data_IF_948473677497
#
_entry.id   IF_948473677497
#
_cell.length_a   1.000
_cell.length_b   1.000
_cell.length_c   1.000
_cell.angle_alpha   90.00
_cell.angle_beta   90.00
_cell.angle_gamma   90.00
#
_symmetry.space_group_name_H-M   'P 1'
#
loop_
_entity.id
_entity.type
_entity.pdbx_description
1 polymer ?
#
# COMPACT_ATOMS: atom_id res chain seq x y z
N UNK A 1 35.89 -19.69 11.70
CA UNK A 1 36.96 -18.25 11.86
C UNK A 1 37.40 -18.47 10.11
N UNK A 2 37.11 -19.28 9.53
CA UNK A 2 37.52 -19.06 8.10
C UNK A 2 36.48 -18.64 6.41
N UNK A 3 34.96 -18.82 6.74
CA UNK A 3 33.52 -18.50 6.24
C UNK A 3 33.48 -17.46 6.60
N UNK A 4 33.70 -16.65 7.86
CA UNK A 4 33.50 -14.80 7.82
C UNK A 4 34.49 -14.15 6.40
N UNK A 5 36.03 -14.38 5.90
CA UNK A 5 36.86 -13.93 5.45
C UNK A 5 36.44 -13.97 4.09
N UNK A 6 35.59 -14.96 3.46
CA UNK A 6 35.91 -14.59 1.90
C UNK A 6 34.32 -14.08 1.32
N UNK A 7 33.46 -13.10 2.37
CA UNK A 7 32.50 -12.33 1.77
C UNK A 7 33.08 -11.12 1.25
N UNK A 8 34.16 -10.25 2.24
CA UNK A 8 35.10 -9.28 1.34
C UNK A 8 35.63 -9.17 0.72
N UNK A 9 35.94 -9.92 -0.63
CA UNK A 9 36.89 -10.23 -1.52
C UNK A 9 35.78 -10.04 -3.30
N UNK A 10 35.05 -9.82 -3.17
CA UNK A 10 34.28 -9.84 -4.49
C UNK A 10 33.33 -8.21 -5.09
N UNK A 11 34.52 -7.41 -5.12
CA UNK A 11 34.02 -6.12 -4.80
C UNK A 11 33.39 -6.12 -6.78
N UNK A 12 33.60 -6.68 -7.09
CA UNK A 12 33.38 -6.71 -8.81
C UNK A 12 31.84 -6.86 -9.68
N UNK A 13 30.96 -6.84 -8.85
CA UNK A 13 29.58 -6.48 -9.19
C UNK A 13 28.87 -5.32 -8.70
N UNK A 14 29.10 -4.27 -8.79
CA UNK A 14 28.82 -2.83 -8.35
C UNK A 14 27.83 -2.20 -9.86
N UNK A 15 26.60 -2.52 -9.85
CA UNK A 15 26.09 -1.58 -10.39
C UNK A 15 25.95 -0.24 -10.31
N UNK A 16 26.82 0.64 -11.84
CA UNK A 16 27.33 1.96 -11.94
C UNK A 16 25.98 3.15 -10.73
N UNK A 17 25.97 3.11 -10.04
CA UNK A 17 25.74 4.51 -8.86
C UNK A 17 26.17 6.03 -9.86
N UNK A 18 25.22 6.04 -10.80
CA UNK A 18 25.53 7.33 -11.39
C UNK A 18 24.99 8.21 -10.25
N UNK A 19 25.30 9.37 -9.54
CA UNK A 19 24.47 10.00 -8.76
C UNK A 19 25.09 10.36 -7.49
N UNK A 20 25.69 9.92 -7.09
CA UNK A 20 26.31 10.12 -5.56
C UNK A 20 26.78 11.09 -5.20
N UNK A 21 26.76 12.58 -4.84
CA UNK A 21 27.41 13.60 -4.52
C UNK A 21 28.41 13.20 -3.38
N UNK A 22 29.99 13.82 -3.82
CA UNK A 22 30.81 13.46 -3.07
C UNK A 22 30.58 13.44 -1.67
N UNK A 23 29.95 14.00 -1.13
CA UNK A 23 29.49 14.56 0.45
C UNK A 23 29.00 13.29 1.17
N UNK A 24 28.27 12.25 0.40
CA UNK A 24 27.77 11.10 0.82
C UNK A 24 29.11 10.30 0.48
N UNK A 25 29.89 10.23 -0.22
CA UNK A 25 31.00 8.79 -0.29
C UNK A 25 32.09 9.36 0.64
N UNK A 26 32.41 10.81 1.31
CA UNK A 26 32.99 10.69 2.80
C UNK A 26 32.26 10.58 3.58
N UNK A 27 31.12 10.57 4.06
CA UNK A 27 30.35 9.73 5.18
C UNK A 27 30.26 8.65 5.02
N UNK A 28 30.34 7.82 3.92
CA UNK A 28 30.13 6.02 3.82
C UNK A 28 31.81 6.10 4.53
N UNK A 29 33.14 6.52 3.56
CA UNK A 29 34.37 6.21 4.35
C UNK A 29 34.25 6.58 5.51
N UNK A 30 34.09 7.84 6.17
CA UNK A 30 34.04 7.93 7.71
C UNK A 30 33.31 6.76 8.55
N UNK A 31 32.44 6.44 8.31
CA UNK A 31 31.70 5.05 8.95
C UNK A 31 32.11 3.64 8.72
N UNK A 32 32.62 3.63 7.69
CA UNK A 32 33.39 2.14 7.55
C UNK A 32 34.99 2.41 8.41
N UNK A 33 35.63 3.18 8.71
CA UNK A 33 36.20 3.54 9.33
C UNK A 33 36.64 3.96 10.79
N UNK A 34 35.21 4.41 11.17
CA UNK A 34 34.88 4.04 12.86
C UNK A 34 34.15 2.96 13.03
N UNK A 35 33.28 1.96 11.98
CA UNK A 35 33.19 0.81 12.35
C UNK A 35 34.55 -0.12 12.62
N UNK A 36 35.44 0.26 11.84
CA UNK A 36 36.51 -0.74 11.62
C UNK A 36 37.24 -0.46 13.17
N UNK A 37 37.62 1.08 13.64
CA UNK A 37 38.25 1.27 14.65
C UNK A 37 37.40 0.70 16.14
N UNK A 38 36.28 0.23 15.89
CA UNK A 38 34.92 -0.21 17.02
C UNK A 38 35.42 -2.12 16.92
N UNK A 39 35.58 -2.36 15.90
CA UNK A 39 35.90 -4.10 15.92
C UNK A 39 37.25 -4.32 16.41
N UNK A 40 38.43 -3.59 15.72
CA UNK A 40 39.78 -3.15 16.68
C UNK A 40 39.72 -3.27 18.05
N UNK A 41 39.17 -2.29 18.71
CA UNK A 41 39.31 -2.17 20.22
C UNK A 41 38.17 -3.19 20.69
N UNK A 42 36.88 -3.81 20.41
CA UNK A 42 36.24 -5.35 20.43
C UNK A 42 37.04 -6.31 20.20
N UNK A 43 37.87 -6.91 19.71
CA UNK A 43 38.98 -7.83 19.62
C UNK A 43 39.71 -8.27 20.78
N UNK A 44 39.54 -6.82 21.21
CA UNK A 44 40.91 -6.66 22.55
C UNK A 44 39.57 -7.38 23.81
N UNK A 45 38.75 -6.89 24.08
CA UNK A 45 37.73 -7.62 25.07
C UNK A 45 37.33 -8.75 25.11
N UNK A 46 37.64 -9.56 25.70
CA UNK A 46 36.93 -11.14 26.09
C UNK A 46 35.35 -10.84 26.50
N UNK A 47 34.82 -10.91 25.06
CA UNK A 47 33.24 -11.24 25.22
C UNK A 47 32.78 -12.31 24.56
N UNK A 48 32.06 -13.11 25.07
CA UNK A 48 31.08 -14.47 24.62
C UNK A 48 30.54 -13.94 23.69
N UNK A 49 30.33 -15.43 23.05
CA UNK A 49 29.62 -14.85 21.38
C UNK A 49 28.77 -15.28 21.31
N UNK A 50 27.87 -14.89 22.67
CA UNK A 50 26.11 -14.65 22.41
C UNK A 50 26.38 -12.48 22.70
N UNK A 51 27.11 -12.15 23.54
CA UNK A 51 27.24 -10.79 23.84
C UNK A 51 27.59 -10.22 22.47
N UNK A 52 28.25 -10.81 21.59
CA UNK A 52 28.51 -10.05 20.60
C UNK A 52 27.76 -10.43 19.22
N UNK A 53 26.75 -11.51 19.69
CA UNK A 53 25.75 -11.34 18.12
C UNK A 53 24.75 -10.08 19.08
N UNK A 54 24.17 -10.08 20.26
CA UNK A 54 23.75 -9.35 20.68
C UNK A 54 24.13 -7.69 20.37
N UNK A 55 25.45 -7.53 20.48
CA UNK A 55 25.79 -6.65 20.21
C UNK A 55 26.06 -5.60 18.75
N UNK A 56 26.05 -7.31 17.58
CA UNK A 56 25.70 -7.39 16.20
C UNK A 56 24.25 -6.84 16.17
N UNK A 57 23.41 -7.49 16.34
CA UNK A 57 22.00 -7.16 15.86
C UNK A 57 21.84 -5.55 16.50
N UNK A 58 22.84 -5.14 17.45
CA UNK A 58 22.18 -3.74 18.45
C UNK A 58 22.70 -3.10 17.13
N UNK A 59 23.75 -2.97 16.94
CA UNK A 59 24.77 -2.24 15.90
C UNK A 59 23.96 -2.40 14.62
N UNK A 60 23.91 -3.37 13.62
CA UNK A 60 22.87 -3.69 12.71
C UNK A 60 21.72 -2.98 12.50
N UNK A 61 20.76 -3.23 13.83
CA UNK A 61 19.49 -2.46 13.60
C UNK A 61 19.42 -1.00 13.82
N UNK A 62 20.80 -0.58 14.74
CA UNK A 62 21.14 1.30 14.76
C UNK A 62 21.57 1.43 13.19
N UNK A 63 22.33 0.85 12.91
CA UNK A 63 22.91 1.26 11.20
C UNK A 63 21.04 1.22 10.66
N UNK A 64 20.55 0.76 10.31
CA UNK A 64 19.27 -0.20 9.64
C UNK A 64 18.30 1.31 10.09
N UNK A 65 18.17 1.50 11.03
CA UNK A 65 17.25 2.77 11.54
C UNK A 65 18.00 4.33 10.97
N UNK A 66 19.44 4.57 11.27
CA UNK A 66 19.42 5.65 10.65
C UNK A 66 19.54 5.77 9.42
N UNK A 67 19.82 4.81 8.81
CA UNK A 67 19.99 4.41 6.99
C UNK A 67 18.59 4.50 6.60
N UNK A 68 17.64 3.89 6.83
CA UNK A 68 15.96 4.05 6.88
C UNK A 68 15.48 5.64 7.18
N UNK A 69 16.18 6.16 8.38
CA UNK A 69 15.37 7.46 8.18
C UNK A 69 16.36 8.61 7.19
N UNK A 70 17.60 8.58 7.01
CA UNK A 70 19.00 9.28 5.92
C UNK A 70 18.03 9.17 4.76
N UNK A 71 17.63 7.62 4.26
CA UNK A 71 17.22 7.51 2.75
C UNK A 71 15.46 8.39 3.00
N UNK A 72 15.03 8.78 3.98
CA UNK A 72 13.51 8.86 4.02
C UNK A 72 13.36 10.66 4.25
N UNK A 73 14.50 11.25 4.52
CA UNK A 73 15.23 12.36 4.73
C UNK A 73 15.33 13.16 2.90
N UNK A 74 15.86 12.51 2.50
CA UNK A 74 15.69 12.90 1.12
C UNK A 74 14.58 12.66 0.04
N UNK A 75 13.33 12.97 0.48
CA UNK A 75 11.98 12.73 -0.12
C UNK A 75 11.51 13.96 0.46
N UNK A 76 12.06 15.11 0.70
CA UNK A 76 10.87 16.42 0.93
C UNK A 76 9.94 16.42 -0.86
N UNK A 77 9.02 16.18 -0.60
CA UNK A 77 8.34 16.32 -1.81
C UNK A 77 6.97 17.59 -1.83
N UNK A 78 6.57 18.10 -2.69
CA UNK A 78 5.82 18.79 -2.68
C UNK A 78 4.20 18.09 -3.31
N UNK A 79 3.45 18.76 -2.60
CA UNK A 79 2.53 18.07 -3.20
C UNK A 79 1.11 18.81 -2.86
N UNK A 80 0.34 18.81 -4.18
CA UNK A 80 -1.21 19.17 -4.85
C UNK A 80 -2.28 18.14 -3.89
N UNK A 81 -3.02 18.58 -3.56
CA UNK A 81 -4.63 17.67 -3.19
C UNK A 81 -5.24 18.46 -4.07
N UNK A 82 -6.44 17.52 -4.53
CA UNK A 82 -7.25 17.66 -5.79
C UNK A 82 -8.72 16.92 -4.86
N UNK A 83 -9.34 17.72 -4.27
CA UNK A 83 -10.45 17.01 -3.37
C UNK A 83 -9.89 17.20 -2.03
N UNK A 84 -10.67 18.29 -0.97
CA UNK A 84 -10.40 18.59 0.15
C UNK A 84 -11.16 18.47 1.28
N UNK A 85 -12.15 17.07 1.11
CA UNK A 85 -13.25 16.19 1.92
C UNK A 85 -12.35 15.88 3.12
N UNK A 86 -12.89 14.67 3.71
CA UNK A 86 -12.34 13.88 4.90
C UNK A 86 -11.35 13.75 3.98
N UNK A 87 -10.75 12.71 3.17
CA UNK A 87 -9.94 12.33 3.18
C UNK A 87 -8.28 13.43 2.79
N UNK A 88 -8.83 14.44 2.18
CA UNK A 88 -8.22 15.57 1.40
C UNK A 88 -7.24 16.01 2.78
N UNK A 89 -8.18 16.36 4.05
CA UNK A 89 -7.70 16.86 5.14
C UNK A 89 -6.47 15.90 6.00
N UNK A 90 -6.90 14.62 5.75
CA UNK A 90 -6.09 14.02 6.72
C UNK A 90 -4.89 13.44 5.91
N UNK A 91 -5.12 13.08 4.62
CA UNK A 91 -3.63 13.07 3.72
C UNK A 91 -2.82 14.33 3.63
N UNK A 92 -3.58 15.60 4.05
CA UNK A 92 -2.27 16.54 4.45
C UNK A 92 -2.08 16.23 5.83
N UNK A 93 -2.34 15.89 6.60
CA UNK A 93 -2.25 16.28 8.10
C UNK A 93 -0.96 14.84 8.12
N UNK A 94 -0.71 13.84 7.52
CA UNK A 94 0.17 12.97 7.15
C UNK A 94 0.97 13.17 6.78
N UNK A 95 0.97 13.76 5.06
CA UNK A 95 1.91 14.95 4.72
C UNK A 95 2.81 15.36 4.89
N UNK A 96 1.94 16.33 6.10
CA UNK A 96 2.96 17.24 6.75
C UNK A 96 3.63 16.67 7.92
N UNK A 97 3.26 15.58 8.34
CA UNK A 97 3.79 15.19 9.49
C UNK A 97 4.78 14.15 8.79
N UNK A 98 4.75 13.74 8.05
CA UNK A 98 6.39 13.17 7.28
C UNK A 98 7.18 14.20 6.20
N UNK A 99 6.84 15.46 6.71
CA UNK A 99 7.76 16.63 5.93
C UNK A 99 7.87 16.80 4.95
N UNK A 100 6.64 16.33 4.09
CA UNK A 100 6.02 17.06 3.18
C UNK A 100 5.59 18.26 2.88
N UNK A 101 5.81 19.00 1.45
CA UNK A 101 5.10 20.33 1.75
C UNK A 101 3.77 20.64 0.85
N UNK A 102 3.01 20.44 1.28
CA UNK A 102 1.16 21.35 0.22
C UNK A 102 1.62 22.42 -0.26
N UNK A 103 1.61 22.35 -1.26
CA UNK A 103 1.46 23.79 -2.23
C UNK A 103 0.90 24.12 -2.92
N UNK A 104 -0.55 23.26 -3.42
CA UNK A 104 -1.67 23.54 -3.55
C UNK A 104 -2.56 22.49 -3.02
N UNK A 105 -4.46 23.82 -2.94
CA UNK A 105 -5.10 22.17 -2.80
C UNK A 105 -5.87 22.76 -3.49
N UNK A 106 -6.85 22.49 -3.92
CA UNK A 106 -7.97 22.63 -5.17
C UNK A 106 -9.21 21.88 -5.18
N UNK A 107 -10.39 22.37 -4.80
CA UNK A 107 -11.54 22.04 -4.04
C UNK A 107 -12.50 22.03 -5.02
N UNK A 108 -13.83 22.47 -5.18
CA UNK A 108 -15.17 22.78 -6.39
C UNK A 108 -15.05 24.30 -6.39
N UNK A 109 -14.49 25.41 -5.30
CA UNK A 109 -14.47 26.54 -5.45
C UNK A 109 -13.34 26.64 -5.39
N UNK A 110 -11.96 26.77 -6.14
CA UNK A 110 -10.87 27.16 -6.47
C UNK A 110 -10.11 26.64 -8.10
N UNK A 111 -11.53 25.85 -8.59
CA UNK A 111 -10.61 25.13 -9.76
C UNK A 111 -9.38 26.24 -10.93
N UNK A 112 -9.81 27.38 -10.44
CA UNK A 112 -8.74 28.40 -11.44
C UNK A 112 -7.38 27.96 -10.77
N UNK A 113 -7.45 27.05 -9.57
CA UNK A 113 -5.97 27.00 -9.46
C UNK A 113 -5.01 25.98 -10.01
N UNK A 114 -5.70 25.50 -10.30
CA UNK A 114 -4.79 24.14 -11.37
C UNK A 114 -3.89 25.02 -12.07
N UNK A 115 -4.19 26.33 -12.61
CA UNK A 115 -3.26 27.39 -13.69
C UNK A 115 -2.57 28.03 -12.94
N UNK A 116 -2.28 27.82 -11.52
CA UNK A 116 -1.23 28.34 -10.65
C UNK A 116 0.22 27.84 -10.75
N UNK A 117 1.13 28.81 -10.75
CA UNK A 117 2.67 28.11 -10.44
C UNK A 117 3.01 27.04 -8.91
N UNK A 118 1.84 27.45 -8.57
CA UNK A 118 1.71 26.73 -7.32
C UNK A 118 1.48 25.45 -7.50
N UNK A 119 0.76 25.11 -7.98
CA UNK A 119 -0.16 23.74 -8.44
C UNK A 119 0.96 23.34 -9.51
N UNK A 120 1.65 23.85 -10.85
CA UNK A 120 2.57 23.56 -11.58
C UNK A 120 4.01 23.20 -11.13
N UNK A 121 4.31 23.50 -9.82
CA UNK A 121 5.92 23.23 -9.16
C UNK A 121 5.08 21.62 -7.98
N UNK A 122 4.22 20.92 -7.91
CA UNK A 122 3.91 19.85 -7.46
C UNK A 122 5.01 19.02 -8.31
N UNK A 123 5.34 18.12 -7.35
CA UNK A 123 6.35 16.96 -7.95
C UNK A 123 5.25 15.75 -7.91
N UNK A 124 3.77 15.15 -7.41
CA UNK A 124 2.82 14.46 -7.20
C UNK A 124 1.62 15.30 -6.53
N UNK A 125 0.44 15.60 -7.39
CA UNK A 125 -0.94 16.09 -7.21
C UNK A 125 -1.37 14.23 -6.55
N UNK A 126 -2.23 14.56 -5.34
CA UNK A 126 -3.24 13.41 -4.80
C UNK A 126 -4.21 13.43 -5.03
N UNK A 127 -5.34 12.92 -5.36
CA UNK A 127 -6.97 13.29 -6.15
C UNK A 127 -7.66 12.30 -5.54
N UNK A 128 -8.61 13.09 -4.27
CA UNK A 128 -9.50 11.97 -4.27
C UNK A 128 -11.24 12.83 -4.21
N UNK A 129 -11.63 12.90 -5.33
CA UNK A 129 -13.03 13.71 -5.20
C UNK A 129 -13.97 12.94 -5.73
N UNK A 130 -14.40 12.66 -7.10
CA UNK A 130 -15.77 11.49 -7.30
C UNK A 130 -15.39 11.47 -9.29
N UNK A 131 -15.95 10.05 -9.10
CA UNK A 131 -15.96 9.05 -10.84
C UNK A 131 -16.16 10.09 -11.74
N UNK A 132 -17.04 11.40 -11.82
CA UNK A 132 -17.48 12.43 -12.58
C UNK A 132 -16.41 13.48 -12.71
N UNK A 133 -15.30 13.74 -12.30
CA UNK A 133 -14.63 15.00 -12.19
C UNK A 133 -12.92 14.20 -11.79
N UNK A 134 -13.07 12.90 -11.96
CA UNK A 134 -11.42 12.19 -11.77
C UNK A 134 -11.16 12.44 -13.07
N UNK A 135 -11.16 11.90 -14.13
CA UNK A 135 -10.62 12.01 -15.73
C UNK A 135 -10.29 13.75 -16.03
N UNK A 136 -11.17 14.27 -15.67
CA UNK A 136 -10.61 15.97 -15.69
C UNK A 136 -10.07 16.49 -14.60
N UNK A 137 -9.47 16.28 -13.35
CA UNK A 137 -8.45 16.38 -13.23
C UNK A 137 -7.35 16.00 -13.14
N UNK A 138 -7.26 14.73 -14.40
CA UNK A 138 -6.03 13.87 -14.45
C UNK A 138 -5.60 15.05 -15.98
N UNK A 139 -6.37 15.23 -16.52
CA UNK A 139 -5.95 15.95 -17.68
C UNK A 139 -5.57 17.05 -17.47
N UNK A 140 -5.76 18.10 -16.13
CA UNK A 140 -4.90 19.21 -16.07
C UNK A 140 -4.08 18.96 -15.37
N UNK A 141 -3.81 18.15 -14.66
CA UNK A 141 -2.68 17.80 -13.58
C UNK A 141 -1.70 17.26 -15.17
N UNK A 142 -2.00 16.61 -15.49
CA UNK A 142 -1.04 16.23 -17.06
C UNK A 142 -0.71 16.92 -17.60
N UNK A 143 -1.36 17.99 -17.75
CA UNK A 143 -0.70 19.26 -18.84
C UNK A 143 0.24 20.30 -17.92
N UNK A 144 -0.03 19.97 -16.76
CA UNK A 144 1.47 20.89 -15.96
C UNK A 144 2.49 19.79 -16.06
N UNK A 145 2.16 18.40 -16.23
CA UNK A 145 3.45 17.48 -16.17
C UNK A 145 3.89 16.68 -14.48
N UNK A 146 2.63 17.15 -13.70
CA UNK A 146 2.17 16.55 -12.73
C UNK A 146 1.84 15.42 -12.88
N UNK A 147 2.82 14.66 -12.16
CA UNK A 147 2.20 12.90 -11.54
C UNK A 147 1.20 13.32 -10.66
N UNK A 148 -0.14 11.86 -10.99
CA UNK A 148 -0.95 12.13 -9.94
C UNK A 148 -1.07 10.78 -9.48
N UNK A 149 -1.80 10.58 -8.40
CA UNK A 149 -2.21 9.54 -7.07
C UNK A 149 -3.58 9.46 -7.16
N UNK A 150 -4.51 8.45 -7.61
CA UNK A 150 -5.77 8.82 -7.24
C UNK A 150 -6.45 7.71 -6.59
N UNK A 151 -7.67 7.96 -5.45
CA UNK A 151 -8.26 6.90 -4.97
C UNK A 151 -9.87 7.42 -5.30
N UNK A 152 -9.84 7.85 -6.67
CA UNK A 152 -11.33 8.30 -7.23
C UNK A 152 -11.50 6.98 -8.12
N UNK A 153 -12.59 6.32 -8.11
CA UNK A 153 -13.58 5.16 -8.23
C UNK A 153 -14.34 5.58 -9.79
N UNK A 154 -14.81 4.41 -10.38
CA UNK A 154 -15.80 5.13 -11.40
C UNK A 154 -15.97 5.37 -12.79
N UNK A 155 -14.57 6.39 -12.63
CA UNK A 155 -14.08 6.24 -14.22
C UNK A 155 -13.37 5.14 -15.31
N UNK A 156 -12.88 4.30 -14.81
CA UNK A 156 -12.34 3.62 -14.98
C UNK A 156 -12.92 2.23 -16.81
N UNK A 157 -14.07 2.58 -16.51
CA UNK A 157 -14.88 1.98 -17.86
C UNK A 157 -14.79 3.35 -19.05
N UNK A 158 -15.29 4.28 -18.31
CA UNK A 158 -15.27 5.12 -19.66
C UNK A 158 -14.11 5.95 -20.40
N UNK A 159 -13.13 6.05 -19.70
CA UNK A 159 -11.59 6.70 -19.46
C UNK A 159 -10.28 6.13 -19.58
N UNK A 160 -10.73 4.50 -19.30
CA UNK A 160 -9.43 4.05 -18.67
C UNK A 160 -8.46 3.39 -20.11
N UNK A 161 -8.88 3.46 -21.27
CA UNK A 161 -8.08 3.07 -22.36
C UNK A 161 -7.24 4.49 -22.89
N UNK A 162 -7.39 5.87 -22.45
CA UNK A 162 -7.34 6.89 -22.58
C UNK A 162 -6.18 6.92 -21.77
N UNK A 163 -6.44 7.12 -20.18
CA UNK A 163 -5.14 6.89 -19.45
C UNK A 163 -4.19 6.12 -19.81
N UNK A 164 -4.58 4.86 -19.98
CA UNK A 164 -3.53 3.83 -20.45
C UNK A 164 -2.74 4.02 -21.01
N UNK A 165 -2.90 4.59 -22.53
CA UNK A 165 -2.24 5.17 -23.48
C UNK A 165 -1.51 6.80 -23.40
N UNK A 166 -2.39 7.53 -22.03
CA UNK A 166 -1.35 8.57 -21.77
C UNK A 166 -0.28 8.16 -20.41
N UNK A 167 -0.08 6.98 -20.25
CA UNK A 167 0.98 6.68 -19.29
C UNK A 167 1.83 5.98 -20.00
N UNK A 168 1.51 5.30 -21.13
CA UNK A 168 2.61 4.43 -21.86
C UNK A 168 2.98 4.99 -22.87
N UNK A 169 2.31 5.83 -23.72
CA UNK A 169 2.80 7.15 -24.61
C UNK A 169 3.06 8.13 -24.75
N UNK A 170 2.21 9.18 -23.92
CA UNK A 170 2.45 9.97 -23.29
C UNK A 170 3.07 10.61 -21.84
N UNK A 171 4.00 9.94 -22.39
CA UNK A 171 4.96 10.02 -20.92
C UNK A 171 4.38 10.29 -19.49
N UNK A 172 2.77 10.12 -19.21
CA UNK A 172 2.44 11.04 -18.03
C UNK A 172 2.29 9.79 -16.71
N UNK A 173 2.20 10.09 -15.87
CA UNK A 173 1.94 8.95 -14.71
C UNK A 173 0.83 9.16 -13.54
N UNK A 174 0.36 8.18 -13.65
CA UNK A 174 -0.82 7.73 -12.96
C UNK A 174 -0.73 6.87 -11.77
N UNK A 175 -0.71 6.64 -10.19
CA UNK A 175 -0.84 5.73 -9.34
C UNK A 175 -2.56 5.49 -8.87
N UNK A 176 -2.93 4.54 -9.32
CA UNK A 176 -4.61 4.41 -9.46
C UNK A 176 -4.54 2.96 -8.79
N UNK A 177 -5.28 2.96 -7.47
CA UNK A 177 -6.04 2.11 -6.83
C UNK A 177 -7.25 2.64 -6.40
N UNK A 178 -8.10 1.30 -6.34
CA UNK A 178 -9.48 1.35 -5.68
C UNK A 178 -9.40 1.54 -4.07
N UNK A 179 -8.14 1.09 -3.62
CA UNK A 179 -8.18 0.96 -1.90
C UNK A 179 -6.95 1.30 -1.62
N UNK A 180 -6.40 2.34 -1.03
CA UNK A 180 -5.07 2.87 -0.17
C UNK A 180 -4.83 2.50 1.14
N UNK A 181 -5.71 1.57 1.85
CA UNK A 181 -5.40 0.53 2.73
C UNK A 181 -3.67 -0.23 2.74
N UNK A 182 -2.88 -0.14 3.27
CA UNK A 182 -1.71 -1.10 3.34
C UNK A 182 -2.27 -2.30 4.26
N UNK A 183 -2.85 -2.05 5.60
CA UNK A 183 -3.55 -3.12 6.12
C UNK A 183 -4.13 -4.00 5.06
N UNK A 184 -5.07 -3.70 4.39
CA UNK A 184 -5.44 -4.24 2.96
C UNK A 184 -4.81 -5.33 2.27
N UNK A 185 -3.92 -4.18 1.36
CA UNK A 185 -2.82 -4.62 1.00
C UNK A 185 -1.97 -6.10 1.31
N UNK A 186 -1.64 -5.90 2.80
CA UNK A 186 -0.95 -7.08 3.30
C UNK A 186 -1.98 -7.99 3.21
N UNK A 187 -3.03 -7.86 3.80
CA UNK A 187 -4.26 -8.87 4.24
C UNK A 187 -4.38 -9.75 2.82
N UNK A 188 -5.21 -8.92 1.42
CA UNK A 188 -5.03 -9.81 0.87
C UNK A 188 -4.06 -10.33 0.05
N UNK A 189 -2.54 -9.69 0.37
CA UNK A 189 -1.07 -10.72 0.32
C UNK A 189 -1.37 -12.69 0.77
N UNK A 190 -1.89 -12.47 1.89
CA UNK A 190 -2.03 -13.22 3.07
C UNK A 190 -3.11 -13.87 2.33
N UNK A 191 -3.92 -13.50 2.16
CA UNK A 191 -5.30 -14.22 1.70
C UNK A 191 -4.67 -14.91 0.40
N UNK A 192 -3.97 -14.25 -0.78
CA UNK A 192 -3.44 -15.33 -2.04
C UNK A 192 -2.94 -16.70 -1.85
N UNK A 193 -1.80 -16.07 -0.33
CA UNK A 193 -0.80 -17.03 -0.24
C UNK A 193 -1.63 -18.25 0.78
N UNK A 194 -2.17 -18.26 1.46
CA UNK A 194 -3.51 -18.82 2.25
C UNK A 194 -4.26 -19.85 1.48
N UNK A 195 -4.95 -19.09 0.54
CA UNK A 195 -5.78 -20.10 -0.57
C UNK A 195 -4.92 -20.86 -1.51
N UNK A 196 -3.95 -20.91 -1.63
CA UNK A 196 -2.85 -21.80 -2.71
C UNK A 196 -2.34 -22.72 -1.30
N UNK A 197 -2.14 -22.45 -0.33
CA UNK A 197 -1.81 -23.55 0.46
C UNK A 197 -3.22 -24.48 0.76
N UNK A 198 -4.23 -24.20 1.13
CA UNK A 198 -5.61 -24.38 1.57
C UNK A 198 -6.01 -25.42 0.17
N UNK A 199 -5.52 -25.66 -0.96
CA UNK A 199 -6.05 -26.00 -2.48
C UNK A 199 -5.32 -27.13 -2.38
N UNK A 200 -4.25 -27.53 -1.32
CA UNK A 200 -3.51 -29.07 -1.57
C UNK A 200 -4.89 -29.55 -0.09
N UNK A 201 -5.94 -28.61 0.88
CA UNK A 201 -6.25 -29.39 1.54
C UNK A 201 -7.57 -29.15 1.50
N UNK A 202 -8.52 -30.28 0.73
CA UNK A 202 -9.68 -30.23 0.37
C UNK A 202 -10.68 -30.34 1.97
N UNK A 203 -10.55 -30.70 2.86
CA UNK A 203 -11.00 -30.85 3.93
C UNK A 203 -11.57 -29.61 4.68
N UNK A 204 -11.07 -28.73 4.39
CA UNK A 204 -11.35 -27.26 5.31
C UNK A 204 -12.10 -26.55 3.93
N UNK A 205 -13.56 -26.44 4.40
CA UNK A 205 -14.53 -25.15 3.46
C UNK A 205 -14.05 -23.81 4.13
N UNK A 206 -14.28 -22.78 2.59
CA UNK A 206 -13.92 -21.98 3.31
C UNK A 206 -14.97 -20.74 3.29
N UNK A 207 -15.29 -19.56 4.42
CA UNK A 207 -16.45 -18.95 4.29
C UNK A 207 -15.81 -17.61 4.23
N UNK A 208 -16.34 -16.69 3.99
CA UNK A 208 -16.12 -14.93 4.00
C UNK A 208 -17.32 -13.66 4.77
N UNK A 209 -16.89 -13.22 5.60
CA UNK A 209 -17.69 -12.41 6.08
C UNK A 209 -17.04 -10.43 6.06
N UNK A 210 -17.85 -9.24 5.80
CA UNK A 210 -17.64 -8.41 5.67
C UNK A 210 -18.31 -7.79 6.65
N UNK A 211 -17.82 -6.79 7.65
CA UNK A 211 -18.87 -5.74 8.58
C UNK A 211 -18.38 -4.52 7.94
N UNK A 212 -19.57 -3.42 7.51
CA UNK A 212 -19.47 -1.99 7.60
C UNK A 212 -20.60 -1.30 8.25
N UNK A 213 -20.10 -0.25 8.16
CA UNK A 213 -21.32 0.33 9.10
C UNK A 213 -22.68 0.74 8.35
N UNK A 214 -23.52 1.07 8.80
CA UNK A 214 -25.28 1.12 8.26
C UNK A 214 -25.49 1.83 7.44
N UNK A 215 -24.65 2.93 6.96
CA UNK A 215 -24.90 3.59 5.34
C UNK A 215 -24.32 3.39 4.47
N UNK A 216 -23.46 1.86 4.46
CA UNK A 216 -23.04 1.45 3.21
C UNK A 216 -24.17 0.55 2.44
N UNK A 217 -24.52 1.24 1.37
CA UNK A 217 -25.62 0.50 0.55
C UNK A 217 -24.70 -0.72 -0.18
N UNK A 218 -23.56 -0.85 -1.16
CA UNK A 218 -23.23 -2.05 -1.48
C UNK A 218 -22.43 -3.10 -0.47
N UNK A 219 -23.20 -4.05 -1.39
CA UNK A 219 -23.30 -5.65 -0.36
C UNK A 219 -23.17 -6.62 -1.15
N UNK A 220 -21.82 -7.67 -1.20
CA UNK A 220 -20.78 -7.31 -0.80
C UNK A 220 -20.14 -6.28 -0.85
N UNK A 221 -18.93 -5.49 -0.50
CA UNK A 221 -18.41 -4.45 -0.44
C UNK A 221 -17.44 -4.79 -1.68
N UNK A 222 -16.93 -3.51 -2.65
CA UNK A 222 -15.93 -4.28 -3.83
C UNK A 222 -14.69 -4.66 -2.99
N UNK A 223 -13.70 -3.92 -1.79
CA UNK A 223 -12.90 -5.30 -1.04
C UNK A 223 -13.29 -6.80 -0.83
N UNK A 224 -14.71 -6.88 -0.57
CA UNK A 224 -14.97 -8.17 -0.20
C UNK A 224 -14.48 -8.86 -1.44
N UNK A 225 -15.62 -8.41 -2.91
CA UNK A 225 -15.38 -8.89 -3.98
C UNK A 225 -13.79 -9.48 -4.34
N UNK A 226 -12.99 -8.33 -4.04
CA UNK A 226 -11.74 -8.32 -4.81
C UNK A 226 -10.68 -10.00 -3.62
N UNK A 227 -11.25 -9.86 -2.63
CA UNK A 227 -10.84 -10.78 -1.91
C UNK A 227 -11.09 -12.44 -1.98
N UNK A 228 -12.36 -12.55 -2.19
CA UNK A 228 -13.04 -13.49 -3.17
C UNK A 228 -12.86 -13.76 -3.94
N UNK A 229 -12.66 -13.18 -5.18
CA UNK A 229 -11.70 -13.35 -6.69
C UNK A 229 -10.56 -13.84 -6.36
N UNK A 230 -9.61 -13.57 -5.05
CA UNK A 230 -8.37 -13.74 -4.81
C UNK A 230 -8.06 -15.12 -4.49
N UNK A 231 -9.42 -15.65 -3.72
CA UNK A 231 -9.33 -16.79 -3.07
C UNK A 231 -9.65 -17.70 -4.46
N UNK A 232 -10.68 -17.54 -5.52
CA UNK A 232 -11.08 -18.54 -6.18
C UNK A 232 -10.09 -19.06 -7.36
N UNK A 233 -9.15 -17.82 -7.75
CA UNK A 233 -7.71 -17.64 -8.44
C UNK A 233 -6.88 -18.39 -7.99
N UNK A 234 -7.14 -18.70 -6.44
CA UNK A 234 -5.47 -19.50 -6.31
C UNK A 234 -6.20 -20.85 -5.72
N UNK A 235 -7.91 -21.29 -5.72
CA UNK A 235 -8.55 -22.77 -4.94
C UNK A 235 -9.12 -23.25 -5.93
N UNK A 236 -8.98 -24.23 -6.25
CA UNK A 236 -9.45 -24.83 -8.00
C UNK A 236 -10.84 -25.43 -7.54
N UNK A 237 -11.37 -25.52 -6.42
CA UNK A 237 -12.38 -25.92 -6.10
C UNK A 237 -13.52 -24.86 -5.69
N UNK A 238 -12.95 -23.88 -6.18
CA UNK A 238 -13.82 -22.51 -6.15
C UNK A 238 -13.70 -22.38 -7.64
N UNK A 239 -15.29 -21.52 -8.04
CA UNK A 239 -15.03 -21.06 -9.54
C UNK A 239 -16.13 -19.89 -9.50
N UNK A 240 -17.03 -19.47 -8.68
CA UNK A 240 -17.12 -18.15 -8.79
C UNK A 240 -17.79 -17.90 -7.03
N UNK A 241 -18.10 -16.73 -7.06
CA UNK A 241 -18.95 -16.22 -5.41
C UNK A 241 -19.86 -16.06 -5.43
N UNK A 242 -20.84 -15.62 -4.62
CA UNK A 242 -22.01 -15.44 -4.69
C UNK A 242 -22.29 -14.34 -3.83
N UNK A 243 -23.29 -13.59 -4.12
CA UNK A 243 -23.69 -12.79 -2.64
C UNK A 243 -24.57 -13.66 -1.58
N UNK A 244 -24.23 -13.73 -0.29
CA UNK A 244 -25.08 -14.50 0.77
C UNK A 244 -26.15 -13.41 1.65
N UNK A 245 -25.86 -13.44 2.81
CA UNK A 245 -26.99 -13.25 3.37
C UNK A 245 -26.31 -11.66 3.77
N UNK A 246 -27.20 -10.54 4.08
CA UNK A 246 -27.07 -9.42 4.84
C UNK A 246 -27.79 -8.91 6.09
N UNK A 247 -27.10 -8.88 6.84
CA UNK A 247 -27.23 -8.78 8.56
C UNK A 247 -27.76 -7.35 8.79
N UNK A 248 -28.58 -7.07 8.75
CA UNK A 248 -29.12 -5.58 9.29
C UNK A 248 -29.17 -5.34 10.54
N UNK A 249 -29.02 -3.64 11.07
CA UNK A 249 -28.60 -3.33 12.68
C UNK A 249 -29.55 -3.57 13.55
N UNK A 250 -30.67 -4.32 13.10
CA UNK A 250 -31.78 -4.40 14.09
C UNK A 250 -32.05 -5.78 14.11
N UNK A 251 -30.83 -7.04 13.35
CA UNK A 251 -30.95 -7.98 13.19
C UNK A 251 -31.62 -8.41 12.06
N UNK A 252 -32.61 -7.66 11.20
CA UNK A 252 -32.87 -8.71 10.08
C UNK A 252 -32.10 -9.37 8.89
N UNK A 253 -32.23 -10.56 8.47
CA UNK A 253 -31.29 -10.78 7.37
C UNK A 253 -32.38 -10.89 6.11
N UNK A 254 -31.88 -10.68 4.96
CA UNK A 254 -31.69 -10.65 3.72
C UNK A 254 -31.05 -11.34 3.00
N UNK A 255 -31.39 -12.41 1.99
CA UNK A 255 -30.58 -12.81 1.11
C UNK A 255 -30.90 -14.96 1.68
N UNK A 256 -29.99 -15.62 0.95
CA UNK A 256 -30.01 -16.81 1.40
C UNK A 256 -28.46 -17.61 1.66
N UNK A 257 -28.89 -18.35 2.69
CA UNK A 257 -27.17 -18.74 3.24
C UNK A 257 -26.70 -20.04 2.98
N UNK A 258 -27.73 -20.18 1.19
CA UNK A 258 -27.36 -21.56 0.51
C UNK A 258 -26.18 -21.34 -0.84
N UNK A 259 -25.30 -21.75 -0.79
CA UNK A 259 -24.20 -21.77 -2.25
C UNK A 259 -24.25 -23.57 -2.41
N UNK A 260 -23.82 -23.10 -3.58
CA UNK A 260 -23.39 -24.80 -4.56
C UNK A 260 -21.90 -24.70 -3.70
N UNK A 261 -21.55 -25.92 -4.01
CA UNK A 261 -19.84 -26.86 -3.55
C UNK A 261 -18.77 -25.78 -3.42
N UNK A 262 -19.06 -25.47 -5.21
CA UNK A 262 -17.97 -24.79 -5.98
C UNK A 262 -17.91 -22.87 -6.00
N UNK A 263 -19.04 -22.54 -5.11
CA UNK A 263 -19.39 -21.14 -4.93
C UNK A 263 -18.30 -20.81 -3.88
N UNK A 264 -18.17 -19.67 -3.50
CA UNK A 264 -17.60 -18.76 -1.78
C UNK A 264 -19.04 -17.81 -1.71
N UNK A 265 -19.16 -17.99 -0.79
CA UNK A 265 -20.44 -17.00 -0.40
C UNK A 265 -19.68 -16.08 0.77
N UNK A 266 -19.79 -14.76 0.25
CA UNK A 266 -19.71 -13.79 1.26
C UNK A 266 -21.07 -12.87 1.60
N UNK A 267 -20.93 -13.48 3.31
CA UNK A 267 -21.87 -12.59 4.20
C UNK A 267 -21.34 -11.23 4.14
N UNK A 268 -22.18 -10.63 4.63
CA UNK A 268 -22.49 -9.31 4.76
C UNK A 268 -23.10 -8.92 6.18
N UNK A 269 -22.32 -7.88 7.05
CA UNK A 269 -22.90 -6.88 8.48
C UNK A 269 -22.84 -5.75 8.03
N UNK A 270 -24.18 -4.96 8.92
CA UNK A 270 -23.93 -3.60 8.72
C UNK A 270 -24.32 -3.25 10.28
N UNK A 271 -22.89 -2.69 10.61
CA UNK A 271 -22.95 -2.37 12.39
C UNK A 271 -22.60 -1.15 12.34
N UNK A 272 -23.06 -0.51 13.37
CA UNK A 272 -22.58 1.20 14.09
C UNK A 272 -21.86 1.93 12.58
N UNK A 273 -20.65 2.34 12.76
CA UNK A 273 -19.75 3.43 12.32
C UNK A 273 -18.76 2.36 11.95
N UNK A 274 -18.60 0.86 11.93
CA UNK A 274 -17.72 0.12 11.64
C UNK A 274 -16.82 1.22 9.82
N UNK A 275 -16.05 1.00 9.38
CA UNK A 275 -15.18 1.58 8.54
C UNK A 275 -14.88 0.27 7.83
N UNK A 276 -14.97 -0.65 8.24
CA UNK A 276 -14.52 -2.04 7.20
C UNK A 276 -13.95 -3.27 8.68
N UNK A 277 -14.08 -4.43 8.33
CA UNK A 277 -14.16 -5.93 8.99
C UNK A 277 -13.96 -6.77 7.95
N UNK A 278 -12.89 -7.51 7.31
CA UNK A 278 -13.38 -8.27 6.46
C UNK A 278 -12.49 -9.89 7.40
N UNK A 279 -13.50 -10.73 7.71
CA UNK A 279 -12.50 -12.18 7.75
C UNK A 279 -13.28 -13.60 6.69
N UNK A 280 -12.42 -14.09 6.79
CA UNK A 280 -12.16 -15.56 6.02
C UNK A 280 -11.43 -16.48 6.92
N UNK A 281 -12.42 -17.54 7.07
CA UNK A 281 -11.51 -18.64 7.66
C UNK A 281 -12.20 -20.06 7.00
N UNK A 282 -10.93 -20.70 6.97
CA UNK A 282 -11.04 -22.25 6.59
C UNK A 282 -11.59 -23.20 8.03
N UNK A 283 -12.22 -24.12 7.48
CA UNK A 283 -12.60 -24.66 8.83
C UNK A 283 -12.90 -26.29 8.26
N UNK A 284 -12.79 -26.66 9.31
CA UNK A 284 -12.25 -28.64 9.48
C UNK A 284 -13.21 -28.79 10.07
N UNK A 285 -13.81 -29.80 10.18
CA UNK A 285 -13.66 -31.08 11.50
C UNK A 285 -12.67 -30.91 12.93
N UNK A 286 -11.85 -30.59 12.51
CA UNK A 286 -10.21 -30.34 13.52
C UNK A 286 -9.97 -29.39 14.08
N UNK A 287 -10.75 -28.24 12.97
CA UNK A 287 -10.18 -27.08 13.61
C UNK A 287 -10.70 -25.86 12.54
N UNK A 288 -9.91 -24.77 13.02
CA UNK A 288 -10.52 -23.72 12.01
C UNK A 288 -9.15 -22.63 11.75
N UNK A 289 -8.94 -22.23 10.79
CA UNK A 289 -8.04 -21.06 10.70
C UNK A 289 -8.61 -19.62 10.02
N UNK A 290 -8.41 -18.84 10.79
CA UNK A 290 -9.04 -17.41 10.61
C UNK A 290 -8.04 -16.33 10.37
N UNK A 291 -8.38 -15.51 9.35
CA UNK A 291 -7.39 -14.22 9.11
C UNK A 291 -8.67 -12.97 8.89
N UNK A 292 -8.13 -12.28 9.66
CA UNK A 292 -9.15 -11.04 9.97
C UNK A 292 -8.42 -9.52 9.70
N UNK A 293 -8.87 -8.91 8.60
CA UNK A 293 -8.68 -7.04 8.95
C UNK A 293 -9.48 -6.57 9.63
N UNK A 294 -9.24 -6.03 10.33
CA UNK A 294 -10.13 -4.89 10.84
C UNK A 294 -9.91 -3.39 10.90
N UNK A 295 -10.35 -2.24 10.23
CA UNK A 295 -9.61 -1.30 10.00
C UNK A 295 -10.42 -0.53 11.12
N UNK A 296 -9.50 0.34 11.94
CA UNK A 296 -9.95 1.20 13.12
C UNK A 296 -9.93 2.74 12.66
N UNK A 297 -9.70 3.10 11.65
CA UNK A 297 -9.77 4.61 11.03
C UNK A 297 -9.31 4.52 9.19
N UNK A 298 -9.91 6.10 8.75
CA UNK A 298 -9.56 5.97 7.26
C UNK A 298 -7.69 6.44 7.48
N UNK A 299 -7.48 6.42 8.71
CA UNK A 299 -5.81 7.27 8.44
C UNK A 299 -4.77 6.09 7.78
N UNK A 300 -5.07 4.98 8.04
CA UNK A 300 -4.61 3.57 7.10
C UNK A 300 -4.58 4.01 5.84
N UNK A 301 -5.68 4.32 4.72
CA UNK A 301 -5.77 4.56 3.48
C UNK A 301 -5.22 6.12 3.18
N UNK A 302 -5.30 7.32 4.57
CA UNK A 302 -4.22 8.40 3.94
C UNK A 302 -2.99 8.01 4.00
N UNK A 303 -2.40 7.42 4.93
CA UNK A 303 -1.27 6.63 4.35
C UNK A 303 -0.83 6.37 3.50
N UNK A 304 -1.91 5.26 2.86
CA UNK A 304 -1.27 4.64 1.59
C UNK A 304 -0.62 5.56 0.72
N UNK A 305 -1.68 6.65 0.73
CA UNK A 305 -2.06 7.45 -0.59
C UNK A 305 -0.84 8.51 -0.49
N UNK A 306 -0.12 8.63 0.44
CA UNK A 306 1.10 9.41 0.92
C UNK A 306 2.13 8.89 0.18
N UNK A 307 2.30 7.61 0.74
CA UNK A 307 3.75 6.72 0.38
C UNK A 307 3.28 6.33 -0.80
N UNK A 308 2.01 6.02 -1.55
CA UNK A 308 1.79 6.04 -3.22
C UNK A 308 2.42 7.17 -3.78
N UNK A 309 2.61 8.47 -3.23
CA UNK A 309 2.69 9.20 -3.57
C UNK A 309 4.20 10.01 -3.47
N UNK A 310 5.28 9.15 -2.17
CA UNK A 310 6.60 8.76 -2.73
C UNK A 310 7.25 7.91 -3.36
N UNK A 311 6.13 7.01 -3.70
CA UNK A 311 6.57 5.62 -4.82
C UNK A 311 6.40 6.70 -6.25
N UNK A 312 5.28 7.35 -6.69
CA UNK A 312 5.04 7.83 -7.82
C UNK A 312 5.99 9.22 -8.19
N UNK A 313 6.68 9.58 -7.03
CA UNK A 313 7.47 10.77 -6.93
C UNK A 313 9.17 10.26 -8.03
N UNK A 314 9.22 8.62 -7.72
CA UNK A 314 10.42 8.01 -8.63
C UNK A 314 10.13 7.20 -9.48
N UNK A 315 9.03 6.92 -10.00
CA UNK A 315 8.14 5.84 -10.77
C UNK A 315 7.51 7.04 -11.86
N UNK A 316 7.14 6.05 -13.25
CA UNK A 316 6.78 6.74 -13.97
C UNK A 316 5.69 5.66 -14.91
N UNK A 317 4.72 6.08 -15.47
CA UNK A 317 3.73 5.12 -16.07
C UNK A 317 2.43 4.86 -15.17
N UNK A 318 1.54 3.82 -15.92
CA UNK A 318 0.09 3.78 -14.80
C UNK A 318 1.11 2.44 -13.99
N UNK A 319 0.97 3.31 -12.45
CA UNK A 319 1.16 2.48 -11.42
C UNK A 319 -0.05 1.86 -10.36
N UNK A 320 0.60 0.90 -9.38
CA UNK A 320 -0.62 0.29 -8.60
C UNK A 320 -0.40 0.02 -7.68
N UNK A 321 -1.06 -0.63 -6.36
CA UNK A 321 -0.44 -1.18 -5.25
C UNK A 321 0.31 -2.10 -5.63
N UNK A 322 0.21 -3.11 -6.20
CA UNK A 322 1.15 -4.33 -6.81
C UNK A 322 2.46 -3.77 -7.52
N UNK A 323 2.78 -2.76 -7.46
CA UNK A 323 3.96 -2.38 -7.89
C UNK A 323 4.62 -1.68 -6.83
N UNK A 324 4.32 -1.10 -6.31
CA UNK A 324 4.12 -0.39 -4.68
C UNK A 324 4.89 -1.19 -3.67
N UNK A 325 4.04 -2.71 -3.64
CA UNK A 325 4.32 -3.78 -2.64
C UNK A 325 4.61 -5.09 -3.46
N UNK A 326 5.71 -5.24 -3.42
CA UNK A 326 6.35 -6.59 -3.70
C UNK A 326 6.20 -7.73 -2.86
N UNK A 327 5.04 -8.49 -2.45
CA UNK A 327 4.40 -9.36 -1.63
C UNK A 327 4.84 -10.77 -2.43
#
# INVERSE_FOLDING_TARGET
>A
MRSAFIMAADSRRCVPCAAVSALSVGLCRGLISAQVAVWQRVARIKISYAELKKLFYFVFSLTYVIFADDLNRDLIMKIALIGYGKMGKMIEQIALGRGHQIVSIIDIDNQQDFDSEAFASADVAIEFTNPTAAYGNYLRAFAHNVKVVSGSTGWMKDHGDDVRKMCAEGGQTLFWASNFSIGVAIFSAVNRYLAKIMNGFPQYSVTMEETHHVHKLDAPSGTAITLAEEIIDNLDRKDSWVKGTLKAPDGHIEGSADCADNELRIDSVRRGEVPGIHTIAYDSEADCITITHDAHSRKGFALGAVLAAEYTAQHSGLLTISDMFKF
#
